data_IF_275541623009
#
_entry.id   IF_275541623009
#
_cell.length_a   1.000
_cell.length_b   1.000
_cell.length_c   1.000
_cell.angle_alpha   90.00
_cell.angle_beta   90.00
_cell.angle_gamma   90.00
#
_symmetry.space_group_name_H-M   'P 1'
#
loop_
_entity.id
_entity.type
_entity.pdbx_description
1 polymer ?
#
# COMPACT_ATOMS: atom_id res chain seq x y z
N UNK A 1 11.33 -2.01 13.58
CA UNK A 1 11.31 -1.21 13.45
C UNK A 1 10.64 0.05 13.64
N UNK A 2 11.11 1.11 14.52
CA UNK A 2 9.84 2.56 14.26
C UNK A 2 10.25 2.95 12.42
N UNK A 3 11.81 2.63 12.03
CA UNK A 3 12.10 3.39 10.86
C UNK A 3 11.09 2.50 9.56
N UNK A 4 11.25 1.09 9.83
CA UNK A 4 10.55 0.47 8.98
C UNK A 4 8.76 0.90 8.78
N UNK A 5 8.77 0.97 9.98
CA UNK A 5 6.90 1.36 9.57
C UNK A 5 7.02 2.59 8.98
N UNK A 6 7.70 3.76 9.82
CA UNK A 6 7.69 5.02 8.91
C UNK A 6 8.09 4.93 7.17
N UNK A 7 8.43 4.01 7.19
CA UNK A 7 9.40 3.93 5.72
C UNK A 7 8.04 3.47 4.60
N UNK A 8 6.86 2.22 5.33
CA UNK A 8 5.91 1.84 4.55
C UNK A 8 5.00 2.82 4.43
N UNK A 9 4.36 3.83 5.78
CA UNK A 9 3.65 4.69 5.49
C UNK A 9 4.46 5.86 4.35
N UNK A 10 5.17 5.85 4.05
CA UNK A 10 5.85 6.61 2.80
C UNK A 10 5.34 5.97 1.52
N UNK A 11 6.23 5.11 1.51
CA UNK A 11 5.99 4.22 0.38
C UNK A 11 4.07 3.93 -0.06
N UNK A 12 3.54 3.44 0.95
CA UNK A 12 1.87 3.46 0.63
C UNK A 12 1.53 5.15 0.10
N UNK A 13 1.98 6.21 0.72
CA UNK A 13 1.35 7.89 0.08
C UNK A 13 2.30 7.73 -1.55
N UNK A 14 3.56 7.55 -1.33
CA UNK A 14 3.87 7.32 -2.65
C UNK A 14 3.41 6.56 -3.64
N UNK A 15 2.35 5.11 -3.69
CA UNK A 15 1.88 4.48 -4.23
C UNK A 15 0.68 4.76 -4.51
N UNK A 16 -0.06 5.22 -3.75
CA UNK A 16 -1.68 6.29 -3.47
C UNK A 16 -1.42 7.39 -4.51
N UNK A 17 -0.09 7.91 -4.94
CA UNK A 17 -0.11 9.45 -5.78
C UNK A 17 -0.23 8.23 -7.17
N UNK A 18 0.90 7.79 -7.40
CA UNK A 18 1.43 7.39 -8.81
C UNK A 18 0.19 6.82 -9.52
N UNK A 19 -0.63 5.87 -8.41
CA UNK A 19 -2.23 4.71 -8.63
C UNK A 19 -2.89 5.88 -9.34
N UNK A 20 -3.21 6.98 -8.38
CA UNK A 20 -3.79 8.59 -9.46
C UNK A 20 -3.66 9.21 -10.40
N UNK A 21 -1.76 9.47 -10.26
CA UNK A 21 -2.02 9.61 -12.02
C UNK A 21 -2.01 8.72 -12.97
N UNK A 22 -1.79 7.78 -12.52
CA UNK A 22 -2.03 6.47 -13.72
C UNK A 22 -3.31 6.44 -14.15
N UNK A 23 -4.53 6.30 -13.23
CA UNK A 23 -6.05 6.83 -13.30
C UNK A 23 -6.03 7.82 -14.00
N UNK A 24 -5.40 8.89 -13.94
CA UNK A 24 -6.13 10.11 -14.35
C UNK A 24 -5.48 10.00 -15.83
N UNK A 25 -4.35 9.80 -16.24
CA UNK A 25 -3.66 10.10 -17.03
C UNK A 25 -3.89 9.04 -18.70
N UNK A 26 -4.52 7.63 -18.03
CA UNK A 26 -4.90 6.47 -19.01
C UNK A 26 -3.73 5.99 -19.78
N UNK A 27 -4.25 5.05 -20.80
CA UNK A 27 -3.29 4.24 -21.38
C UNK A 27 -2.54 4.88 -22.74
N UNK A 28 -2.61 6.09 -22.96
CA UNK A 28 -2.21 6.77 -23.97
C UNK A 28 -1.47 7.79 -23.26
N UNK A 29 -1.42 8.36 -22.22
CA UNK A 29 -0.22 9.02 -21.81
C UNK A 29 1.15 8.34 -21.77
N UNK A 30 1.82 9.94 -22.39
CA UNK A 30 3.41 8.95 -22.87
C UNK A 30 4.34 8.47 -21.68
N UNK A 31 4.28 8.57 -20.26
CA UNK A 31 4.76 7.83 -19.36
C UNK A 31 3.40 6.82 -18.88
N UNK A 32 2.63 6.51 -19.12
CA UNK A 32 1.49 5.31 -18.58
C UNK A 32 2.37 4.03 -18.52
N UNK A 33 3.50 3.84 -19.41
CA UNK A 33 3.87 2.11 -18.86
C UNK A 33 5.34 2.39 -17.88
N UNK A 34 5.86 3.81 -17.91
CA UNK A 34 7.06 4.07 -17.05
C UNK A 34 6.56 4.00 -15.67
N UNK A 35 5.09 4.88 -15.69
CA UNK A 35 3.97 5.17 -14.28
C UNK A 35 3.96 3.70 -13.47
N UNK A 36 3.61 3.06 -14.38
CA UNK A 36 3.19 1.32 -13.97
C UNK A 36 4.34 0.78 -13.30
N UNK A 37 5.58 0.17 -14.04
CA UNK A 37 6.66 -0.05 -13.96
C UNK A 37 7.16 0.43 -12.85
N UNK A 38 7.26 1.77 -12.49
CA UNK A 38 7.87 2.54 -11.27
C UNK A 38 6.81 1.79 -9.75
N UNK A 39 5.37 2.01 -10.18
CA UNK A 39 4.61 1.79 -9.12
C UNK A 39 4.54 -0.30 -8.99
N UNK A 40 5.27 -1.03 -9.84
CA UNK A 40 5.58 -2.08 -9.56
C UNK A 40 6.74 -2.66 -8.80
N UNK A 41 7.59 -2.22 -9.10
CA UNK A 41 9.26 -1.61 -8.33
C UNK A 41 9.07 -1.25 -6.81
N UNK A 42 7.67 0.05 -7.02
CA UNK A 42 8.01 -0.20 -5.28
C UNK A 42 7.24 -0.90 -4.55
N UNK A 43 6.17 -1.72 -5.23
CA UNK A 43 5.30 -2.21 -4.59
C UNK A 43 5.79 -3.27 -3.99
N UNK A 44 7.16 -3.97 -5.41
CA UNK A 44 7.86 -5.55 -4.94
C UNK A 44 8.66 -4.89 -3.47
N UNK A 45 9.58 -3.68 -3.63
CA UNK A 45 10.42 -3.43 -2.61
C UNK A 45 9.52 -3.37 -1.64
N UNK A 46 8.32 -2.67 -1.49
CA UNK A 46 7.66 -2.92 -0.26
C UNK A 46 7.29 -4.37 0.41
N UNK A 47 6.77 -5.17 -0.14
CA UNK A 47 6.24 -6.15 0.15
C UNK A 47 7.77 -7.41 0.29
N UNK A 48 8.71 -7.08 -0.33
CA UNK A 48 10.11 -7.90 0.38
C UNK A 48 10.12 -7.06 1.78
N UNK A 49 9.94 -6.09 1.81
CA UNK A 49 10.70 -5.46 3.20
C UNK A 49 9.72 -6.06 4.37
N UNK A 50 8.07 -6.17 4.16
CA UNK A 50 7.17 -6.35 5.30
C UNK A 50 7.59 -8.31 5.17
N UNK A 51 7.88 -8.94 4.62
CA UNK A 51 8.02 -10.39 4.41
C UNK A 51 9.46 -10.46 4.33
N UNK A 52 10.52 -10.11 4.86
CA UNK A 52 12.02 -9.93 4.64
C UNK A 52 11.94 -11.09 6.20
N UNK A 53 12.66 -12.15 5.84
CA UNK A 53 12.79 -13.07 7.16
C UNK A 53 13.46 -12.60 7.87
N UNK A 54 13.22 -13.02 9.27
CA UNK A 54 13.81 -12.77 10.84
C UNK A 54 13.47 -10.79 10.45
N UNK A 55 13.44 -10.20 10.14
CA UNK A 55 13.65 -9.01 10.29
C UNK A 55 12.42 -7.87 9.74
N UNK A 56 11.83 -8.78 8.87
CA UNK A 56 10.42 -7.71 8.33
C UNK A 56 9.48 -7.68 9.28
N UNK A 57 8.54 -7.07 8.82
CA UNK A 57 7.16 -6.24 9.69
C UNK A 57 6.72 -7.61 10.02
N UNK A 58 6.38 -8.55 8.90
CA UNK A 58 5.24 -10.12 9.71
C UNK A 58 6.04 -10.44 10.69
N UNK A 59 7.56 -10.84 10.51
CA UNK A 59 8.64 -11.76 11.44
C UNK A 59 8.71 -10.59 12.82
N UNK A 60 8.70 -9.57 12.71
CA UNK A 60 8.68 -8.53 14.17
C UNK A 60 7.02 -8.73 14.96
N UNK A 61 5.83 -8.79 13.86
CA UNK A 61 4.81 -8.87 14.53
C UNK A 61 4.65 -10.36 15.36
N UNK A 62 4.92 -11.61 14.35
CA UNK A 62 4.78 -12.89 15.08
C UNK A 62 6.06 -13.02 16.71
N UNK A 63 6.90 -11.97 16.24
CA UNK A 63 7.60 -12.27 17.60
C UNK A 63 7.40 -11.62 18.90
N UNK A 64 6.92 -10.33 18.53
CA UNK A 64 6.29 -9.82 19.70
C UNK A 64 4.72 -10.48 19.82
N UNK A 65 4.32 -11.68 19.29
CA UNK A 65 3.23 -12.50 20.16
C UNK A 65 1.58 -12.16 19.67
N UNK A 66 1.97 -11.60 18.34
CA UNK A 66 0.66 -11.13 17.51
C UNK A 66 0.38 -12.81 17.23
N UNK A 67 -1.09 -13.10 17.07
CA UNK A 67 -1.67 -13.93 16.56
C UNK A 67 -2.33 -13.65 15.20
N UNK A 68 -1.35 -13.93 14.57
CA UNK A 68 -1.33 -13.75 13.17
C UNK A 68 -2.79 -14.32 12.00
N UNK A 69 -2.78 -15.50 12.31
CA UNK A 69 -4.08 -16.07 11.90
C UNK A 69 -5.54 -15.38 12.14
N UNK A 70 -5.62 -14.92 13.51
CA UNK A 70 -6.42 -14.36 13.69
C UNK A 70 -6.60 -12.88 12.95
N UNK A 71 -5.53 -11.99 13.13
CA UNK A 71 -5.42 -11.40 12.25
C UNK A 71 -6.12 -10.96 10.99
N UNK A 72 -5.11 -12.29 10.30
CA UNK A 72 -5.19 -12.33 8.61
C UNK A 72 -6.90 -12.78 8.63
N UNK A 73 -7.50 -13.51 9.48
CA UNK A 73 -9.21 -13.96 9.43
C UNK A 73 -9.85 -12.46 9.34
N UNK A 74 -9.70 -11.03 10.30
CA UNK A 74 -9.94 -9.90 10.20
C UNK A 74 -9.71 -8.92 8.88
N UNK A 75 -8.69 -9.35 8.38
CA UNK A 75 -8.14 -8.24 7.01
C UNK A 75 -9.06 -9.21 6.42
N UNK A 76 -8.72 -10.63 6.07
CA UNK A 76 -9.56 -10.96 5.10
C UNK A 76 -10.96 -10.53 5.13
N UNK A 77 -11.61 -10.74 6.28
CA UNK A 77 -13.10 -9.91 5.90
C UNK A 77 -13.12 -8.51 5.68
N UNK A 78 -12.39 -7.51 6.47
CA UNK A 78 -11.99 -5.76 6.32
C UNK A 78 -12.02 -6.11 4.45
N UNK A 79 -11.19 -6.52 3.98
CA UNK A 79 -10.85 -6.79 2.55
C UNK A 79 -12.25 -6.87 1.92
N UNK A 80 -13.27 -8.14 1.87
CA UNK A 80 -14.09 -8.61 1.74
C UNK A 80 -15.15 -6.94 1.41
N UNK A 81 -15.68 -6.75 3.11
CA UNK A 81 -16.64 -5.08 3.14
C UNK A 81 -16.10 -4.16 2.17
N UNK A 82 -14.38 -3.92 2.22
CA UNK A 82 -14.06 -2.94 1.27
C UNK A 82 -14.92 -3.33 -0.31
N UNK A 83 -13.78 -4.25 -0.69
CA UNK A 83 -14.45 -4.68 -1.89
C UNK A 83 -16.00 -4.50 -2.55
N UNK A 84 -16.62 -5.12 -1.58
CA UNK A 84 -18.29 -4.83 -1.85
C UNK A 84 -18.65 -3.56 -2.04
N UNK A 85 -18.19 -2.37 -0.80
CA UNK A 85 -18.23 -1.12 -0.61
C UNK A 85 -17.66 0.04 -2.07
N UNK A 86 -16.50 -0.33 -2.71
CA UNK A 86 -15.64 -0.42 -3.97
C UNK A 86 -16.83 -0.77 -5.23
N UNK A 87 -17.08 -1.87 -5.25
CA UNK A 87 -18.19 -2.30 -6.11
C UNK A 87 -19.48 -1.51 -6.20
N UNK A 88 -19.97 -0.95 -5.06
CA UNK A 88 -21.28 -0.50 -5.05
C UNK A 88 -20.99 1.00 -4.74
N UNK A 89 -20.07 1.47 -4.71
CA UNK A 89 -19.88 3.21 -4.63
C UNK A 89 -18.61 3.61 -5.58
N UNK A 90 -17.89 3.14 -5.64
CA UNK A 90 -16.25 3.40 -6.71
C UNK A 90 -15.59 3.36 -5.21
N UNK A 91 -14.34 3.97 -6.01
CA UNK A 91 -13.18 3.87 -5.20
C UNK A 91 -13.05 5.35 -4.10
N UNK A 92 -12.89 4.89 -3.00
CA UNK A 92 -12.85 5.82 -2.01
C UNK A 92 -11.72 6.89 -2.47
N UNK A 93 -12.08 8.05 -1.96
CA UNK A 93 -10.44 9.37 -1.96
C UNK A 93 -9.94 8.79 -1.24
N UNK A 94 -8.39 8.36 -1.91
CA UNK A 94 -7.52 7.83 -0.43
C UNK A 94 -6.90 9.03 0.30
N UNK A 95 -6.65 8.29 1.49
CA UNK A 95 -6.24 9.22 2.76
C UNK A 95 -4.54 8.79 2.40
N UNK A 96 -3.80 10.13 2.96
CA UNK A 96 -2.57 10.24 2.83
C UNK A 96 -2.03 9.94 4.38
N UNK A 97 -0.98 9.73 4.99
CA UNK A 97 -0.99 9.39 6.29
C UNK A 97 0.57 10.43 6.79
N UNK A 98 1.50 10.38 5.30
CA UNK A 98 2.59 11.14 5.27
C UNK A 98 2.77 12.19 4.17
N UNK A 99 2.14 12.23 3.21
CA UNK A 99 1.69 13.60 2.49
C UNK A 99 0.58 14.34 3.28
N UNK A 100 1.19 15.61 3.79
CA UNK A 100 0.11 16.52 4.34
C UNK A 100 0.10 17.60 2.77
N UNK A 101 -0.75 18.53 2.94
CA UNK A 101 -0.62 19.26 1.51
C UNK A 101 0.58 20.40 1.87
N UNK A 102 1.75 19.82 0.39
CA UNK A 102 2.88 20.23 0.72
C UNK A 102 2.26 21.12 -1.74
N UNK A 103 2.15 22.02 -1.15
CA UNK A 103 2.11 22.98 -2.84
C UNK A 103 3.75 22.62 -3.08
N UNK A 104 3.66 21.99 -4.16
CA UNK A 104 4.46 22.28 -5.64
C UNK A 104 4.38 23.09 -6.12
#
# INVERSE_FOLDING_TARGET
>A
EEDLLKEAYVEHDGAKVLIAEIEAGGPDDEYYDAKVKVLSEQIEHHVEEEEKRMEGMFSQARKAGLDMDALGEQLRARKEELVANYQAGGLAKPKTTTLTEVAV
#
